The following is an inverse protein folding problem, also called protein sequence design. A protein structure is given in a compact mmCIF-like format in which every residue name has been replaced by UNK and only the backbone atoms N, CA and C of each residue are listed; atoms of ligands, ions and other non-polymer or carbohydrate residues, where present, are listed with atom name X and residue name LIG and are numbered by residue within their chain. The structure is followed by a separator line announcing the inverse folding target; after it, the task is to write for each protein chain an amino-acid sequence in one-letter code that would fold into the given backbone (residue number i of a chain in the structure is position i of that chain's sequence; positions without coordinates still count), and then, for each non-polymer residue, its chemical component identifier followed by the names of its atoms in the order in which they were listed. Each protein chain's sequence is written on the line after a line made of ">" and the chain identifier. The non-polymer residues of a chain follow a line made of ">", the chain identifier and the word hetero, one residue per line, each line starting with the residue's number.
data_IF_005285371402
#
_entry.id   IF_005285371402
#
_cell.length_a   1.000
_cell.length_b   1.000
_cell.length_c   1.000
_cell.angle_alpha   90.00
_cell.angle_beta   90.00
_cell.angle_gamma   90.00
#
_symmetry.space_group_name_H-M   'P 1'
#
loop_
_entity.id
_entity.type
_entity.pdbx_description
1 polymer ?
#
# COMPACT_ATOMS: atom_id res chain seq x y z
N UNK A 1 7.36 27.56 -13.42
CA UNK A 1 6.71 26.37 -11.99
C UNK A 1 7.62 26.64 -11.07
N UNK A 2 7.65 27.54 -10.42
CA UNK A 2 8.30 27.69 -9.76
C UNK A 2 8.83 25.90 -8.03
N UNK A 3 9.87 25.45 -8.41
CA UNK A 3 9.88 24.29 -7.75
C UNK A 3 10.30 24.56 -6.42
N UNK A 4 9.53 24.34 -5.61
CA UNK A 4 9.48 24.43 -4.03
C UNK A 4 10.60 23.70 -3.52
N UNK A 5 11.94 24.51 -3.20
CA UNK A 5 13.17 23.64 -2.81
C UNK A 5 12.77 23.09 -1.55
N UNK A 6 12.37 21.68 -1.17
CA UNK A 6 12.42 21.25 0.26
C UNK A 6 13.65 21.44 0.52
N UNK A 7 13.49 22.64 1.77
CA UNK A 7 14.73 22.62 2.96
C UNK A 7 15.30 21.55 3.46
N UNK A 8 16.23 21.56 4.53
CA UNK A 8 16.45 20.78 5.48
C UNK A 8 15.51 20.73 6.36
N UNK A 9 14.79 21.84 7.11
CA UNK A 9 13.72 21.89 8.23
C UNK A 9 12.62 21.15 7.96
N UNK A 10 11.98 21.70 6.64
CA UNK A 10 10.83 20.70 5.74
C UNK A 10 10.95 19.16 6.11
N UNK A 11 12.19 19.04 5.53
CA UNK A 11 12.55 17.84 5.32
C UNK A 11 12.78 16.57 6.48
N UNK A 12 13.52 17.26 7.70
CA UNK A 12 12.70 16.87 8.57
C UNK A 12 11.71 16.65 9.44
N UNK A 13 11.30 17.87 9.65
CA UNK A 13 9.43 17.40 9.59
C UNK A 13 9.09 16.34 9.54
N UNK A 14 8.98 16.25 7.73
CA UNK A 14 8.59 15.28 7.22
C UNK A 14 8.83 13.81 7.60
N UNK A 15 9.94 13.86 7.85
CA UNK A 15 10.46 12.17 8.68
C UNK A 15 10.09 11.82 10.03
N UNK A 16 9.88 12.76 10.64
CA UNK A 16 9.08 12.87 11.80
C UNK A 16 7.24 12.23 11.77
N UNK A 17 7.21 12.76 10.66
CA UNK A 17 5.60 12.60 10.32
C UNK A 17 5.40 11.39 9.40
N UNK A 18 5.77 11.27 8.74
CA UNK A 18 5.99 9.82 7.58
C UNK A 18 5.91 8.65 8.92
N UNK A 19 6.85 8.68 9.74
CA UNK A 19 6.48 7.31 10.63
C UNK A 19 5.41 7.22 11.35
N UNK A 20 5.37 8.36 11.92
CA UNK A 20 3.69 8.18 12.83
C UNK A 20 2.64 7.87 11.68
N UNK A 21 2.44 8.45 10.91
CA UNK A 21 1.56 8.25 9.77
C UNK A 21 1.83 6.82 8.81
N UNK A 22 2.26 6.14 9.49
CA UNK A 22 2.73 4.98 8.45
C UNK A 22 3.52 4.75 7.28
N UNK A 23 3.87 5.75 6.88
CA UNK A 23 4.38 5.90 5.27
C UNK A 23 5.63 5.54 5.07
N UNK A 24 6.53 4.93 6.28
CA UNK A 24 7.51 4.90 6.78
C UNK A 24 7.93 4.43 7.76
N UNK A 25 9.39 3.13 7.33
CA UNK A 25 10.07 2.87 9.36
C UNK A 25 10.85 4.19 9.32
N UNK A 26 11.27 4.42 10.38
CA UNK A 26 12.90 5.52 10.52
C UNK A 26 13.64 4.40 11.50
N UNK A 27 15.12 4.56 10.61
CA UNK A 27 15.76 3.76 11.37
C UNK A 27 17.64 4.79 11.31
N UNK A 28 18.25 4.72 12.43
CA UNK A 28 19.40 4.73 12.59
C UNK A 28 20.39 3.99 12.24
N UNK A 29 21.55 4.84 11.26
CA UNK A 29 22.97 4.07 10.89
C UNK A 29 23.85 4.84 11.01
N UNK A 30 24.51 4.89 12.19
CA UNK A 30 25.70 5.43 12.45
C UNK A 30 25.08 6.38 13.31
N UNK A 31 25.31 8.16 12.43
CA UNK A 31 24.71 9.42 12.39
C UNK A 31 24.26 9.86 12.07
N UNK A 32 23.48 8.97 11.10
CA UNK A 32 22.17 9.07 9.69
C UNK A 32 21.13 8.72 10.09
N UNK A 33 20.23 9.54 9.98
CA UNK A 33 18.53 9.22 10.34
C UNK A 33 17.92 9.10 8.98
N UNK A 34 17.87 7.34 8.55
CA UNK A 34 16.95 6.69 7.15
C UNK A 34 15.42 6.63 7.53
N UNK A 35 14.50 6.76 6.53
CA UNK A 35 13.35 6.45 6.26
C UNK A 35 13.38 5.54 5.21
N UNK A 36 12.69 4.42 5.22
CA UNK A 36 12.78 3.51 4.22
C UNK A 36 10.75 3.37 4.55
N UNK A 37 10.32 3.92 2.88
CA UNK A 37 9.14 3.89 2.58
C UNK A 37 8.42 2.83 2.83
N UNK A 38 7.35 2.81 3.61
CA UNK A 38 6.35 1.29 4.10
C UNK A 38 5.06 1.66 4.47
N UNK A 39 4.40 1.34 2.90
CA UNK A 39 3.02 1.29 3.33
C UNK A 39 2.15 0.38 4.49
N UNK A 40 2.15 -0.77 4.64
CA UNK A 40 2.30 -1.21 5.43
C UNK A 40 0.89 -1.41 6.46
N UNK A 41 1.62 -0.72 7.33
CA UNK A 41 0.77 -0.06 8.48
C UNK A 41 -0.93 1.02 7.76
N UNK A 42 -0.28 1.48 6.95
CA UNK A 42 -1.25 2.97 5.67
C UNK A 42 -2.49 1.77 4.87
N UNK A 43 -1.60 0.73 4.39
CA UNK A 43 -2.90 0.03 3.81
C UNK A 43 -3.68 -0.86 4.68
N UNK A 44 -3.33 -1.32 5.31
CA UNK A 44 -4.07 -2.24 6.71
C UNK A 44 -5.03 -1.84 7.53
N UNK A 45 -4.66 -0.32 7.66
CA UNK A 45 -6.14 0.23 8.36
C UNK A 45 -6.92 0.69 7.75
N UNK A 46 -6.69 0.72 5.89
CA UNK A 46 -7.72 1.18 5.01
C UNK A 46 -8.61 -0.06 4.83
N UNK A 47 -7.76 -1.24 4.50
CA UNK A 47 -8.19 -2.83 4.17
C UNK A 47 -10.05 -2.53 4.97
N UNK A 48 -10.62 -2.53 6.00
CA UNK A 48 -11.96 -2.18 6.43
C UNK A 48 -12.47 -1.83 5.80
N UNK A 49 -12.37 -0.41 5.64
CA UNK A 49 -12.95 0.49 4.51
C UNK A 49 -13.16 0.12 2.63
N UNK A 50 -11.80 -0.38 2.50
CA UNK A 50 -12.25 -1.24 1.26
C UNK A 50 -13.12 -2.27 0.58
N UNK A 51 -12.94 -3.23 1.92
CA UNK A 51 -13.93 -3.86 1.83
C UNK A 51 -14.97 -4.31 2.76
N UNK A 52 -15.42 -2.97 2.98
CA UNK A 52 -16.73 -2.40 3.77
C UNK A 52 -18.24 -3.55 3.08
N UNK A 53 -18.09 -3.37 1.39
CA UNK A 53 -19.48 -4.31 0.94
C UNK A 53 -18.87 -5.57 0.64
N UNK A 54 -17.37 -5.66 0.15
CA UNK A 54 -16.92 -7.09 -0.60
C UNK A 54 -15.86 -7.85 0.29
N UNK A 55 -16.86 -8.36 1.04
CA UNK A 55 -16.26 -9.37 2.62
C UNK A 55 -15.66 -10.58 1.60
N UNK A 56 -15.98 -11.28 0.60
CA UNK A 56 -15.12 -12.56 -0.05
C UNK A 56 -13.67 -12.28 -0.37
N UNK A 57 -13.81 -11.19 -1.71
CA UNK A 57 -13.10 -10.59 -2.41
C UNK A 57 -12.78 -9.55 -3.35
N UNK A 58 -12.19 -8.69 -4.11
CA UNK A 58 -12.07 -7.80 -4.86
C UNK A 58 -11.07 -8.37 -5.67
N UNK A 59 -11.23 -7.98 -7.43
CA UNK A 59 -10.48 -7.89 -8.07
C UNK A 59 -9.45 -6.84 -8.29
N UNK A 60 -8.31 -6.78 -8.50
CA UNK A 60 -7.47 -6.06 -8.53
C UNK A 60 -7.43 -4.63 -8.78
N UNK A 61 -8.60 -4.58 -10.34
CA UNK A 61 -8.43 -3.10 -10.41
C UNK A 61 -9.70 -2.40 -9.35
N UNK A 62 -10.62 -3.30 -9.05
CA UNK A 62 -11.57 -2.86 -7.89
C UNK A 62 -11.01 -2.28 -6.40
N UNK A 63 -10.18 -3.24 -6.18
CA UNK A 63 -9.04 -2.92 -4.57
C UNK A 63 -8.68 -1.37 -5.35
N UNK A 64 -7.63 -1.69 -6.40
CA UNK A 64 -6.66 -0.26 -6.52
C UNK A 64 -7.52 0.62 -6.71
N UNK A 65 -8.28 1.17 -7.64
CA UNK A 65 -9.27 2.23 -7.29
C UNK A 65 -9.86 2.44 -6.65
N UNK A 66 -10.19 1.82 -4.87
CA UNK A 66 -10.75 2.56 -3.69
C UNK A 66 -9.49 2.59 -2.79
N UNK A 67 -8.28 1.91 -3.06
CA UNK A 67 -7.32 2.09 -2.74
C UNK A 67 -6.55 3.35 -2.79
N UNK A 68 -6.69 3.73 -3.90
CA UNK A 68 -6.39 5.23 -4.49
C UNK A 68 -7.46 6.03 -4.08
N UNK A 69 -8.31 6.03 -4.16
CA UNK A 69 -9.36 7.00 -3.58
C UNK A 69 -9.12 7.07 -2.20
N UNK A 70 -8.65 6.31 -1.26
CA UNK A 70 -8.41 6.57 -0.07
C UNK A 70 -7.18 7.10 0.21
N UNK A 71 -5.97 6.89 -0.70
CA UNK A 71 -4.79 6.73 -0.16
C UNK A 71 -4.12 7.58 -1.55
N UNK A 72 -4.77 9.07 -1.89
CA UNK A 72 -4.17 9.13 -2.98
C UNK A 72 -2.72 9.89 -3.50
N UNK A 73 -2.23 9.36 -1.89
CA UNK A 73 -0.27 9.42 -2.27
C UNK A 73 0.32 8.17 -3.06
N UNK A 74 -0.72 6.89 -2.76
CA UNK A 74 -0.16 5.52 -3.49
C UNK A 74 -0.53 5.58 -4.86
N UNK A 75 -0.38 4.09 -5.49
CA UNK A 75 -0.45 3.78 -6.70
C UNK A 75 -1.62 4.06 -7.05
N UNK A 76 -1.65 4.38 -8.54
CA UNK A 76 -3.08 4.85 -8.89
C UNK A 76 -3.58 6.10 -8.48
N UNK A 77 -3.71 6.29 -7.60
CA UNK A 77 -3.92 7.87 -6.89
C UNK A 77 -3.10 9.11 -7.24
N UNK A 78 -4.03 9.72 -7.46
CA UNK A 78 -3.78 11.74 -7.63
C UNK A 78 -2.54 12.35 -7.82
N UNK A 79 -1.91 11.98 -6.14
CA UNK A 79 -1.10 12.56 -6.16
C UNK A 79 0.61 11.80 -6.25
N UNK A 80 0.35 10.78 -6.40
CA UNK A 80 1.08 9.74 -7.23
C UNK A 80 1.23 9.83 -8.77
N UNK A 81 0.16 9.82 -9.54
CA UNK A 81 0.02 10.40 -10.86
C UNK A 81 0.56 11.42 -10.97
N UNK A 82 0.75 12.70 -10.19
CA UNK A 82 1.63 13.90 -10.43
C UNK A 82 2.74 13.38 -10.30
N UNK A 83 3.79 13.12 -8.81
CA UNK A 83 4.65 12.61 -8.93
C UNK A 83 5.23 11.93 -9.95
N UNK A 84 4.39 11.25 -10.67
CA UNK A 84 5.03 10.02 -11.69
C UNK A 84 5.46 10.74 -12.70
N UNK A 85 4.13 11.63 -13.27
CA UNK A 85 4.48 12.58 -14.57
C UNK A 85 5.88 13.42 -14.51
N UNK A 86 5.73 14.18 -13.50
CA UNK A 86 6.82 15.11 -13.13
C UNK A 86 8.13 14.49 -13.27
N UNK A 87 8.15 12.83 -12.75
CA UNK A 87 9.43 12.81 -12.68
C UNK A 87 9.95 11.72 -14.36
N UNK A 88 8.80 11.15 -14.79
CA UNK A 88 8.83 10.15 -16.00
C UNK A 88 8.03 10.27 -16.83
N UNK A 89 8.20 11.74 -17.79
CA UNK A 89 7.09 11.79 -18.47
C UNK A 89 6.43 11.06 -19.31
N UNK A 90 5.46 10.95 -19.86
CA UNK A 90 4.93 9.63 -21.10
C UNK A 90 5.40 8.16 -21.29
N UNK A 91 5.81 8.01 -19.45
CA UNK A 91 6.03 6.37 -19.03
C UNK A 91 4.92 6.04 -18.24
N UNK A 92 4.06 4.98 -18.61
CA UNK A 92 3.29 4.11 -17.85
C UNK A 92 4.19 3.11 -16.87
N UNK A 93 3.78 3.29 -15.41
CA UNK A 93 4.39 2.19 -14.64
C UNK A 93 4.34 0.80 -15.04
N UNK A 94 4.77 0.01 -14.95
CA UNK A 94 4.77 -1.69 -16.01
C UNK A 94 4.48 -2.55 -14.37
N UNK A 95 4.83 -1.94 -13.39
CA UNK A 95 4.59 -2.69 -12.00
C UNK A 95 4.40 -1.30 -11.29
N UNK A 96 3.64 -2.22 -10.08
CA UNK A 96 3.18 -1.23 -8.73
C UNK A 96 4.36 -1.12 -8.33
N UNK A 97 4.66 0.15 -7.46
CA UNK A 97 5.46 0.84 -6.89
C UNK A 97 6.24 -0.12 -5.93
N UNK A 98 7.77 -0.17 -5.56
CA UNK A 98 8.23 -1.39 -4.73
C UNK A 98 7.30 -0.87 -3.10
N UNK A 99 7.06 0.49 -2.82
CA UNK A 99 6.05 0.56 -1.80
C UNK A 99 5.27 -0.20 -1.48
N UNK A 100 4.32 -0.13 -2.13
CA UNK A 100 2.88 -1.07 -2.62
C UNK A 100 3.18 -2.69 -2.43
N UNK A 101 4.05 -2.80 -3.08
CA UNK A 101 4.18 -4.19 -4.00
C UNK A 101 4.46 -4.82 -2.83
N UNK A 102 5.46 -3.97 -1.71
CA UNK A 102 6.15 -4.77 -0.35
C UNK A 102 4.91 -4.92 0.53
N UNK A 103 4.24 -3.52 0.77
CA UNK A 103 3.10 -3.63 1.55
C UNK A 103 2.08 -5.03 1.76
N UNK A 104 1.38 -5.60 0.09
CA UNK A 104 1.48 -6.18 -0.18
C UNK A 104 1.47 -7.60 0.20
N UNK A 105 2.83 -7.82 -0.58
CA UNK A 105 3.66 -8.95 0.09
C UNK A 105 3.62 -9.37 1.70
N UNK A 106 3.87 -8.24 2.67
CA UNK A 106 3.75 -9.03 4.14
C UNK A 106 2.58 -8.38 4.33
N UNK A 107 1.45 -7.54 3.95
CA UNK A 107 0.07 -8.25 4.19
C UNK A 107 -0.54 -9.94 4.01
N UNK A 108 0.00 -10.21 2.68
CA UNK A 108 -0.20 -11.37 2.19
C UNK A 108 0.36 -12.83 3.10
N UNK A 109 2.14 -12.73 3.75
CA UNK A 109 2.77 -13.75 4.17
C UNK A 109 2.58 -13.63 6.02
N UNK A 110 1.35 -12.19 6.33
CA UNK A 110 1.42 -12.31 7.71
C UNK A 110 -0.71 -12.46 7.74
N UNK A 111 -0.97 -12.78 6.71
CA UNK A 111 -2.11 -13.54 7.01
C UNK A 111 -3.26 -12.40 7.05
N UNK A 112 -2.77 -11.04 6.88
CA UNK A 112 -4.15 -10.45 7.08
C UNK A 112 -4.72 -10.14 5.63
N UNK A 113 -4.43 -10.30 4.09
CA UNK A 113 -5.06 -10.64 3.29
C UNK A 113 -4.71 -12.10 2.35
N UNK A 114 -5.06 -12.38 1.47
CA UNK A 114 -4.87 -13.29 0.11
C UNK A 114 -4.27 -12.95 -0.91
N UNK A 115 -3.46 -12.97 -1.54
CA UNK A 115 -3.30 -12.70 -3.11
C UNK A 115 -3.39 -13.74 -3.91
N UNK A 116 -4.39 -13.46 -5.08
CA UNK A 116 -4.42 -14.37 -5.53
C UNK A 116 -4.02 -14.44 -7.43
N UNK A 117 -3.69 -14.98 -8.19
CA UNK A 117 -3.64 -14.88 -9.51
C UNK A 117 -4.56 -16.03 -10.25
N UNK A 118 -5.84 -15.43 -11.41
CA UNK A 118 -6.57 -16.45 -11.74
C UNK A 118 -6.08 -16.82 -13.63
N UNK A 119 -6.02 -17.56 -13.90
CA UNK A 119 -5.50 -17.72 -15.16
C UNK A 119 -6.29 -16.95 -16.40
N UNK A 120 -7.43 -17.09 -16.13
CA UNK A 120 -8.56 -16.23 -16.52
C UNK A 120 -8.66 -14.70 -16.78
N UNK A 121 -8.43 -14.52 -15.57
CA UNK A 121 -8.22 -12.91 -15.47
C UNK A 121 -8.26 -12.13 -16.46
N UNK A 122 -8.82 -11.12 -16.94
CA UNK A 122 -8.90 -10.28 -17.83
C UNK A 122 -8.01 -8.60 -17.43
N UNK A 123 -7.53 -9.02 -16.00
CA UNK A 123 -6.71 -7.33 -15.35
C UNK A 123 -6.04 -8.47 -14.36
N UNK A 124 -4.79 -8.09 -14.49
CA UNK A 124 -3.78 -8.22 -13.64
C UNK A 124 -2.90 -7.18 -13.24
N UNK A 125 -2.31 -7.05 -12.54
CA UNK A 125 -1.27 -5.92 -11.92
C UNK A 125 -0.21 -6.94 -11.61
N UNK A 126 0.76 -6.26 -11.92
CA UNK A 126 2.24 -7.13 -11.96
C UNK A 126 3.18 -6.29 -10.60
N UNK A 127 3.58 -6.90 -9.87
CA UNK A 127 3.89 -6.42 -8.75
C UNK A 127 5.32 -6.04 -8.56
N UNK A 128 6.01 -5.23 -8.10
CA UNK A 128 7.78 -4.70 -8.19
C UNK A 128 8.44 -6.16 -7.88
N UNK A 129 9.42 -6.76 -8.46
CA UNK A 129 10.28 -7.89 -8.85
C UNK A 129 10.83 -7.84 -7.75
N UNK A 130 10.87 -9.07 -7.04
CA UNK A 130 11.83 -9.48 -5.37
C UNK A 130 12.18 -10.64 -5.66
N UNK A 131 13.55 -10.78 -5.08
CA UNK A 131 14.27 -11.94 -5.12
C UNK A 131 13.21 -13.14 -4.43
N UNK A 132 12.93 -14.15 -4.68
CA UNK A 132 12.65 -15.12 -3.93
C UNK A 132 11.33 -15.22 -3.64
N UNK A 133 10.40 -14.27 -4.13
CA UNK A 133 8.91 -14.09 -3.53
C UNK A 133 8.07 -14.78 -4.78
N UNK A 134 7.40 -15.61 -4.92
CA UNK A 134 6.58 -16.37 -5.82
C UNK A 134 5.21 -15.03 -6.09
N UNK A 135 5.01 -14.23 -5.67
CA UNK A 135 3.58 -13.17 -6.17
C UNK A 135 4.49 -12.24 -6.69
N UNK A 136 4.53 -12.44 -8.02
CA UNK A 136 4.74 -11.69 -9.38
C UNK A 136 3.39 -10.96 -10.05
N UNK A 137 2.41 -11.28 -10.00
CA UNK A 137 1.37 -11.36 -10.62
C UNK A 137 -0.02 -11.54 -10.10
N UNK A 138 -0.80 -10.42 -9.82
CA UNK A 138 -2.13 -10.91 -8.98
C UNK A 138 -3.10 -10.28 -9.54
N UNK A 139 -4.29 -10.82 -9.74
CA UNK A 139 -5.83 -10.27 -10.39
C UNK A 139 -6.69 -10.49 -9.03
N UNK A 140 -6.36 -10.83 -7.68
CA UNK A 140 -7.55 -10.74 -6.53
C UNK A 140 -6.56 -10.30 -5.30
N UNK A 141 -7.37 -9.66 -5.15
CA UNK A 141 -7.13 -9.58 -3.26
C UNK A 141 -8.18 -9.96 -2.27
N UNK A 142 -8.05 -11.06 -1.75
CA UNK A 142 -9.10 -11.13 -0.38
C UNK A 142 -8.80 -10.78 1.32
N UNK A 143 -9.86 -10.61 1.56
CA UNK A 143 -9.62 -10.42 3.12
C UNK A 143 -9.57 -11.55 3.82
N UNK A 144 -8.49 -11.64 4.90
CA UNK A 144 -8.38 -12.82 6.27
C UNK A 144 -9.41 -12.66 7.39
N UNK A 145 -8.57 -11.40 8.10
CA UNK A 145 -8.09 -11.20 9.08
C UNK A 145 -8.93 -9.72 9.51
N UNK A 146 -9.82 -9.27 8.61
CA UNK A 146 -10.25 -8.06 8.67
C UNK A 146 -11.03 -7.83 10.30
N UNK A 147 -11.83 -8.80 10.55
CA UNK A 147 -13.28 -8.85 11.13
C UNK A 147 -13.08 -9.76 12.27
N UNK A 148 -11.47 -10.41 12.79
CA UNK A 148 -11.47 -10.92 13.98
C UNK A 148 -11.58 -10.82 15.30
N UNK A 149 -11.35 -9.40 15.19
CA UNK A 149 -11.18 -8.51 16.67
C UNK A 149 -13.02 -8.24 17.23
N UNK A 150 -13.35 -7.67 16.29
CA UNK A 150 -15.02 -7.54 16.32
C UNK A 150 -16.23 -7.93 17.10
N UNK A 151 -15.73 -9.46 16.59
CA UNK A 151 -16.89 -10.39 17.37
C UNK A 151 -16.73 -10.91 18.95
N UNK A 152 -15.92 -10.59 19.28
CA UNK A 152 -15.33 -11.01 20.68
C UNK A 152 -16.35 -10.11 22.08
N UNK A 153 -16.13 -9.12 21.75
CA UNK A 153 -16.89 -7.98 22.49
C UNK A 153 -18.45 -7.66 22.83
N UNK A 154 -18.89 -8.55 22.43
CA UNK A 154 -21.02 -8.82 22.42
C UNK A 154 -20.97 -9.80 22.65
N UNK A 155 -20.29 -10.90 23.25
CA UNK A 155 -20.62 -12.14 24.48
C UNK A 155 -21.15 -12.23 25.46
N UNK A 156 -20.21 -10.81 26.72
CA UNK A 156 -20.13 -11.14 27.96
C UNK A 156 -20.64 -10.21 28.67
N UNK A 157 -22.18 -10.24 28.48
CA UNK A 157 -22.88 -9.66 29.38
C UNK A 157 -24.24 -10.35 29.22
N UNK A 158 -24.61 -11.15 29.76
CA UNK A 158 -25.85 -11.77 30.01
C UNK A 158 -25.88 -12.82 31.29
#
# INVERSE_FOLDING_TARGET
>A
QDVRVINDTKLNGWRNWAAYLGWGTSYKMGTTDFILPNAVVRVADLLPLIFRTDRDSLHVSEFMRRLSALAPELDDGELYQVAWEASFPATEPQYLSLMLSTALRTLHETGVIALRRDADAAELRRLYPAEGTPHRVISHVIPIRLWADGAASQGAEA
#
